data_IF_772765698551
#
_entry.id   IF_772765698551
#
_cell.length_a   1.000
_cell.length_b   1.000
_cell.length_c   1.000
_cell.angle_alpha   90.00
_cell.angle_beta   90.00
_cell.angle_gamma   90.00
#
_symmetry.space_group_name_H-M   'P 1'
#
loop_
_entity.id
_entity.type
_entity.pdbx_description
1 polymer ?
#
# COMPACT_ATOMS: atom_id res chain seq x y z
N UNK A 1 26.53 11.03 -26.35
CA UNK A 1 24.97 11.49 -26.68
C UNK A 1 24.56 11.76 -25.88
N UNK A 2 23.60 12.91 -25.70
CA UNK A 2 23.05 13.82 -24.97
C UNK A 2 21.47 14.08 -25.36
N UNK A 3 20.63 14.02 -24.33
CA UNK A 3 19.18 14.46 -24.14
C UNK A 3 18.71 15.55 -25.04
N UNK A 4 19.39 16.60 -24.79
CA UNK A 4 19.32 17.84 -26.08
C UNK A 4 19.47 17.65 -27.30
N UNK A 5 20.57 16.81 -27.71
CA UNK A 5 20.88 16.34 -29.31
C UNK A 5 19.69 15.34 -29.31
N UNK A 6 19.46 14.68 -28.88
CA UNK A 6 18.07 13.87 -29.28
C UNK A 6 16.88 14.75 -29.37
N UNK A 7 16.53 15.83 -28.31
CA UNK A 7 15.30 16.54 -28.59
C UNK A 7 15.28 17.62 -30.47
N UNK A 8 17.05 17.84 -30.11
CA UNK A 8 17.10 18.39 -31.79
C UNK A 8 17.08 17.99 -32.87
N UNK A 9 17.46 16.25 -32.62
CA UNK A 9 17.31 15.30 -33.90
C UNK A 9 15.82 15.07 -34.19
N UNK A 10 15.06 14.86 -33.36
CA UNK A 10 13.39 14.97 -33.08
C UNK A 10 12.81 15.97 -33.62
N UNK A 11 13.58 17.05 -33.29
CA UNK A 11 12.56 18.61 -33.68
C UNK A 11 12.61 18.89 -35.72
N UNK A 12 14.07 18.57 -35.93
CA UNK A 12 14.86 18.27 -37.12
C UNK A 12 14.14 17.45 -37.91
N UNK A 13 13.89 16.61 -37.87
CA UNK A 13 13.31 15.34 -38.13
C UNK A 13 11.79 15.81 -38.51
N UNK A 14 11.06 16.41 -38.01
CA UNK A 14 10.01 16.97 -37.86
C UNK A 14 9.70 18.26 -38.91
N UNK A 15 10.73 19.09 -38.40
CA UNK A 15 10.36 20.21 -39.83
C UNK A 15 11.08 19.80 -40.98
N UNK A 16 12.12 18.95 -40.69
CA UNK A 16 12.68 18.49 -42.24
C UNK A 16 13.75 19.94 -42.77
N UNK A 17 13.94 21.09 -41.80
CA UNK A 17 14.28 22.49 -42.38
C UNK A 17 15.10 23.02 -40.79
N UNK A 18 16.60 23.69 -41.08
CA UNK A 18 17.41 23.83 -40.30
C UNK A 18 16.23 25.02 -39.52
N UNK A 19 16.48 25.73 -40.48
CA UNK A 19 16.31 27.23 -39.67
C UNK A 19 14.53 27.35 -39.20
N UNK A 20 13.70 26.44 -39.43
CA UNK A 20 12.57 26.37 -38.93
C UNK A 20 12.79 25.59 -37.15
N UNK A 21 13.24 24.24 -37.69
CA UNK A 21 14.26 23.61 -36.42
C UNK A 21 14.61 24.16 -35.05
N UNK A 22 15.58 25.25 -35.57
CA UNK A 22 16.43 26.13 -34.73
C UNK A 22 15.33 27.05 -34.37
N UNK A 23 14.58 28.00 -34.52
CA UNK A 23 13.28 28.69 -34.15
C UNK A 23 12.66 27.98 -33.08
N UNK A 24 11.90 27.06 -33.23
CA UNK A 24 11.20 25.99 -32.62
C UNK A 24 11.95 25.55 -31.58
N UNK A 25 13.56 25.68 -31.71
CA UNK A 25 14.69 25.09 -30.60
C UNK A 25 15.01 26.56 -29.66
N UNK A 26 14.60 27.52 -29.74
CA UNK A 26 15.29 29.03 -29.28
C UNK A 26 16.61 28.75 -29.28
N UNK A 27 16.80 28.55 -30.52
CA UNK A 27 18.73 28.42 -30.77
C UNK A 27 19.14 28.71 -32.10
N UNK A 28 20.23 29.35 -32.40
CA UNK A 28 21.07 28.97 -33.71
C UNK A 28 20.53 28.27 -34.75
N UNK A 29 20.76 28.31 -35.97
CA UNK A 29 21.00 27.63 -36.86
C UNK A 29 22.27 26.63 -36.68
N UNK A 30 23.49 27.36 -36.62
CA UNK A 30 24.91 26.77 -36.75
C UNK A 30 24.79 25.96 -36.01
N UNK A 31 24.21 26.17 -34.01
CA UNK A 31 24.26 25.17 -33.17
C UNK A 31 23.29 23.87 -33.45
N UNK A 32 22.45 24.23 -33.60
CA UNK A 32 21.89 22.67 -34.06
C UNK A 32 22.46 21.97 -35.12
N UNK A 33 23.17 22.77 -36.40
CA UNK A 33 23.91 22.03 -36.85
C UNK A 33 25.11 21.25 -36.15
N UNK A 34 25.70 22.07 -35.47
CA UNK A 34 26.88 21.14 -35.00
C UNK A 34 26.81 19.94 -33.69
N UNK A 35 25.49 20.22 -33.16
CA UNK A 35 24.76 19.09 -32.42
C UNK A 35 24.53 18.14 -32.96
N UNK A 36 23.68 18.19 -34.18
CA UNK A 36 23.65 16.78 -35.18
C UNK A 36 24.62 16.45 -35.86
N UNK A 37 25.09 16.92 -36.13
CA UNK A 37 26.91 16.82 -36.98
C UNK A 37 27.47 16.06 -35.81
N UNK A 38 27.86 16.16 -34.47
CA UNK A 38 28.32 15.75 -33.52
C UNK A 38 27.50 14.16 -32.86
N UNK A 39 26.27 14.84 -33.03
CA UNK A 39 25.69 13.20 -32.64
C UNK A 39 25.53 12.09 -33.76
N UNK A 40 25.61 12.68 -35.21
CA UNK A 40 26.07 11.52 -36.62
C UNK A 40 27.64 11.17 -36.05
N UNK A 41 28.77 11.98 -35.81
CA UNK A 41 29.73 11.49 -35.72
C UNK A 41 30.28 10.40 -34.67
N UNK A 42 29.61 10.54 -33.44
CA UNK A 42 29.45 9.68 -32.08
C UNK A 42 28.93 8.30 -32.71
N UNK A 43 27.76 8.52 -33.25
CA UNK A 43 27.10 7.08 -33.75
C UNK A 43 27.56 6.60 -35.40
N UNK A 44 28.47 7.11 -35.75
CA UNK A 44 29.39 6.60 -37.12
C UNK A 44 28.56 6.47 -38.72
N UNK A 45 27.16 6.84 -38.18
CA UNK A 45 26.36 6.96 -39.33
C UNK A 45 25.84 8.74 -39.51
N UNK A 46 25.39 8.77 -41.02
CA UNK A 46 24.67 9.55 -41.44
C UNK A 46 22.64 9.18 -40.86
N UNK A 47 22.67 9.96 -40.12
CA UNK A 47 20.95 10.59 -39.80
C UNK A 47 20.09 11.15 -40.65
N UNK A 48 20.68 12.29 -41.62
CA UNK A 48 20.20 13.55 -42.38
C UNK A 48 20.69 12.78 -43.78
N UNK A 49 20.27 13.47 -44.93
CA UNK A 49 20.61 13.51 -46.03
C UNK A 49 19.87 15.10 -46.59
N UNK A 50 20.91 15.89 -47.65
CA UNK A 50 20.37 16.57 -48.37
C UNK A 50 19.13 16.39 -49.17
N UNK A 51 18.05 17.73 -49.10
CA UNK A 51 17.02 17.64 -50.87
C UNK A 51 17.15 18.62 -50.43
N UNK A 52 17.61 19.48 -51.54
CA UNK A 52 17.71 20.91 -52.03
C UNK A 52 18.09 22.10 -50.65
N UNK A 53 17.70 22.75 -50.37
CA UNK A 53 17.36 23.97 -49.47
C UNK A 53 16.80 22.93 -48.09
N UNK A 54 16.07 21.92 -48.22
CA UNK A 54 15.95 21.15 -47.03
C UNK A 54 16.50 19.86 -46.73
N UNK A 55 16.34 19.01 -45.56
CA UNK A 55 16.99 18.16 -45.48
C UNK A 55 15.76 16.65 -45.06
N UNK A 56 16.14 15.74 -45.31
CA UNK A 56 15.17 13.80 -45.37
C UNK A 56 15.76 13.26 -44.55
N UNK A 57 15.50 12.37 -43.64
CA UNK A 57 15.61 11.40 -42.92
C UNK A 57 16.40 10.23 -43.90
N UNK A 58 17.61 9.49 -43.30
CA UNK A 58 17.93 8.33 -44.17
C UNK A 58 17.13 6.89 -43.24
N UNK A 59 17.39 6.24 -44.38
CA UNK A 59 16.49 4.84 -43.67
C UNK A 59 17.07 4.61 -42.06
N UNK A 60 18.27 4.88 -41.67
CA UNK A 60 18.48 4.59 -40.49
C UNK A 60 18.09 5.97 -39.46
N UNK A 61 17.85 7.36 -39.79
CA UNK A 61 17.53 7.95 -39.65
C UNK A 61 15.88 7.98 -39.26
N UNK A 62 15.42 7.14 -39.80
CA UNK A 62 13.89 7.19 -39.90
C UNK A 62 13.44 5.71 -38.75
N UNK A 63 14.42 4.76 -38.55
CA UNK A 63 14.43 4.04 -37.53
C UNK A 63 15.02 4.93 -36.25
N UNK A 64 15.92 5.19 -36.66
CA UNK A 64 16.54 5.90 -34.91
C UNK A 64 15.57 7.37 -34.58
N UNK A 65 14.25 7.31 -35.06
CA UNK A 65 13.58 8.29 -34.82
C UNK A 65 12.16 8.03 -33.99
N UNK A 66 12.23 6.72 -34.39
CA UNK A 66 10.75 5.87 -33.26
C UNK A 66 11.88 5.34 -31.90
N UNK A 67 12.84 5.50 -31.94
CA UNK A 67 13.30 4.60 -31.05
C UNK A 67 13.70 5.79 -29.79
N UNK A 68 13.99 7.12 -30.39
CA UNK A 68 14.26 8.44 -30.13
C UNK A 68 12.77 9.13 -29.74
N UNK A 69 12.08 9.38 -29.90
CA UNK A 69 11.05 9.63 -29.83
C UNK A 69 10.05 9.52 -28.24
N UNK A 70 9.95 7.75 -28.63
CA UNK A 70 9.34 6.67 -27.55
C UNK A 70 10.51 6.79 -25.79
N UNK A 71 11.98 7.23 -26.32
CA UNK A 71 13.15 7.90 -25.23
C UNK A 71 12.25 8.89 -24.56
N UNK A 72 12.43 9.88 -25.45
CA UNK A 72 11.95 10.94 -25.21
C UNK A 72 10.60 10.78 -24.26
N UNK A 73 9.33 10.86 -25.30
CA UNK A 73 8.00 10.36 -24.75
C UNK A 73 8.02 9.72 -22.90
N UNK A 74 9.20 8.60 -23.19
CA UNK A 74 8.71 8.27 -21.85
C UNK A 74 9.63 8.81 -20.51
N UNK A 75 10.40 9.53 -20.66
CA UNK A 75 11.43 10.60 -19.92
C UNK A 75 10.03 11.65 -19.41
N UNK A 76 9.72 12.63 -20.84
CA UNK A 76 8.63 13.19 -20.37
C UNK A 76 7.62 12.98 -19.27
N UNK A 77 7.02 11.62 -19.72
CA UNK A 77 5.84 11.27 -18.93
C UNK A 77 6.12 10.82 -17.98
N UNK A 78 7.66 10.39 -17.18
CA UNK A 78 7.87 9.97 -15.76
C UNK A 78 8.32 11.52 -15.11
N UNK A 79 8.61 12.80 -15.72
CA UNK A 79 9.22 14.00 -15.34
C UNK A 79 7.56 14.66 -15.07
N UNK A 80 6.68 14.45 -15.85
CA UNK A 80 5.22 14.99 -15.33
C UNK A 80 4.34 13.90 -14.45
N UNK A 81 4.78 12.94 -13.99
CA UNK A 81 4.45 12.07 -12.78
C UNK A 81 4.88 12.60 -11.63
N UNK A 82 6.51 12.71 -11.70
CA UNK A 82 6.88 13.20 -10.05
C UNK A 82 6.48 14.92 -9.96
N UNK A 83 6.41 15.46 -10.69
CA UNK A 83 5.75 17.00 -10.67
C UNK A 83 4.46 17.03 -10.33
N UNK A 84 3.60 15.92 -10.92
CA UNK A 84 2.36 15.44 -9.97
C UNK A 84 2.30 14.90 -8.80
N UNK A 85 3.35 14.37 -8.45
CA UNK A 85 3.04 14.30 -7.33
C UNK A 85 3.99 15.05 -5.98
N UNK A 86 4.54 15.97 -6.57
CA UNK A 86 4.47 17.30 -5.95
C UNK A 86 3.69 18.15 -5.60
N UNK A 87 2.35 17.77 -6.29
CA UNK A 87 1.53 18.28 -6.03
C UNK A 87 0.33 17.73 -5.19
N UNK A 88 0.56 16.54 -4.90
CA UNK A 88 0.04 15.95 -3.77
C UNK A 88 -0.89 15.15 -4.04
N UNK A 89 -0.82 14.35 -5.69
CA UNK A 89 -1.20 13.41 -6.73
C UNK A 89 -0.54 12.17 -6.52
N UNK A 90 -0.77 10.90 -6.91
CA UNK A 90 -0.23 9.77 -7.38
C UNK A 90 -0.57 8.54 -6.17
N UNK A 91 0.57 8.22 -5.83
CA UNK A 91 0.61 6.79 -5.18
C UNK A 91 0.38 6.34 -3.96
N UNK A 92 -0.18 5.75 -2.77
CA UNK A 92 0.22 5.55 -1.37
C UNK A 92 0.39 3.94 -1.65
N UNK A 93 1.04 3.31 -0.76
CA UNK A 93 1.48 1.95 -0.90
C UNK A 93 1.32 1.58 0.62
N UNK A 94 0.22 0.78 0.90
CA UNK A 94 0.48 0.35 2.58
C UNK A 94 -0.12 -1.04 2.75
N UNK A 95 0.34 -1.32 3.64
CA UNK A 95 0.28 -2.89 4.32
C UNK A 95 -0.68 -2.97 5.27
N UNK A 96 -1.15 -3.70 5.38
CA UNK A 96 -2.18 -4.14 6.35
C UNK A 96 -2.72 -5.44 6.85
N UNK A 97 -3.12 -5.46 7.92
CA UNK A 97 -3.42 -6.69 8.56
C UNK A 97 -5.18 -6.98 7.97
N UNK A 98 -5.58 -8.43 7.28
CA UNK A 98 -6.36 -8.38 6.73
C UNK A 98 -7.63 -8.15 7.45
N UNK A 99 -7.82 -7.94 8.80
CA UNK A 99 -8.80 -8.19 9.44
C UNK A 99 -9.06 -6.19 9.64
N UNK A 100 -8.45 -5.77 9.33
CA UNK A 100 -8.30 -4.03 9.29
C UNK A 100 -9.28 -3.53 8.17
N UNK A 101 -8.74 -4.65 6.96
CA UNK A 101 -9.12 -4.09 5.17
C UNK A 101 -10.26 -4.72 5.01
N UNK A 102 -11.43 -5.15 6.09
CA UNK A 102 -13.03 -5.07 5.95
C UNK A 102 -13.62 -3.99 6.56
N UNK A 103 -13.35 -3.09 7.01
CA UNK A 103 -14.35 -2.00 7.37
C UNK A 103 -13.11 -0.85 7.88
N UNK A 104 -11.85 -0.86 8.99
CA UNK A 104 -11.17 0.49 9.51
C UNK A 104 -10.55 0.90 8.05
N UNK A 105 -10.06 0.36 7.51
CA UNK A 105 -9.26 1.13 6.33
C UNK A 105 -9.78 1.80 5.37
N UNK A 106 -10.95 1.07 4.92
CA UNK A 106 -11.87 1.35 3.69
C UNK A 106 -12.37 2.87 4.24
N UNK A 107 -13.40 2.73 5.67
CA UNK A 107 -13.94 4.09 6.00
C UNK A 107 -12.74 4.90 6.38
N UNK A 108 -11.66 4.61 6.84
CA UNK A 108 -10.53 6.07 6.71
C UNK A 108 -10.06 6.65 5.96
N UNK A 109 -9.52 5.62 4.19
CA UNK A 109 -9.43 6.47 3.13
C UNK A 109 -10.67 7.30 3.16
N UNK A 110 -12.07 6.61 2.90
CA UNK A 110 -13.33 7.11 2.42
C UNK A 110 -13.16 8.50 3.05
N UNK A 111 -13.00 8.69 4.41
CA UNK A 111 -12.85 9.95 4.98
C UNK A 111 -11.75 10.99 4.33
N UNK A 112 -10.31 10.65 4.22
CA UNK A 112 -9.34 10.75 3.86
C UNK A 112 -10.05 11.58 2.37
N UNK A 113 -10.08 10.90 1.42
CA UNK A 113 -10.85 11.30 0.04
C UNK A 113 -11.62 12.32 0.34
N UNK A 114 -12.38 12.38 1.09
CA UNK A 114 -13.04 13.79 1.16
C UNK A 114 -12.71 15.05 1.39
N UNK A 115 -11.74 14.68 1.98
CA UNK A 115 -10.36 16.17 2.76
C UNK A 115 -9.84 17.01 0.92
N UNK A 116 -9.50 15.86 -0.34
CA UNK A 116 -8.87 16.15 -1.17
C UNK A 116 -9.52 15.78 -2.55
N UNK A 117 -10.46 17.00 -2.95
CA UNK A 117 -11.71 16.18 -3.78
C UNK A 117 -11.20 15.99 -5.09
N UNK A 118 -10.26 16.89 -5.50
CA UNK A 118 -9.65 17.06 -7.10
C UNK A 118 -8.28 16.73 -7.32
N UNK A 119 -7.59 15.74 -6.01
CA UNK A 119 -6.76 14.74 -6.17
C UNK A 119 -6.82 13.50 -6.81
N UNK A 120 -6.22 13.22 -7.69
CA UNK A 120 -6.08 11.87 -7.78
C UNK A 120 -4.89 11.11 -7.81
N UNK A 121 -5.82 10.26 -6.30
CA UNK A 121 -4.88 9.03 -5.52
C UNK A 121 -4.92 7.84 -5.69
N UNK A 122 -4.28 6.86 -6.13
CA UNK A 122 -4.25 5.61 -6.04
C UNK A 122 -3.28 4.86 -5.11
N UNK A 123 -4.08 3.78 -4.50
CA UNK A 123 -4.13 3.35 -3.25
C UNK A 123 -3.73 1.50 -3.66
N UNK A 124 -2.64 1.50 -3.11
CA UNK A 124 -1.86 -0.17 -3.46
C UNK A 124 -2.10 -0.89 -1.89
N UNK A 125 -2.77 -1.81 -1.73
CA UNK A 125 -2.90 -2.49 -0.54
C UNK A 125 -1.72 -4.48 -0.80
N UNK A 126 -1.26 -4.37 0.77
CA UNK A 126 -0.62 -5.27 0.61
C UNK A 126 -1.14 -6.04 1.37
N UNK A 127 -0.92 -7.16 1.83
CA UNK A 127 -1.02 -8.14 3.43
C UNK A 127 0.43 -8.44 4.07
N UNK A 128 0.83 -7.27 4.90
CA UNK A 128 2.13 -7.09 5.26
C UNK A 128 2.00 -7.24 6.92
N UNK A 129 3.42 -7.46 7.70
CA UNK A 129 3.58 -7.09 9.20
C UNK A 129 4.39 -6.32 8.67
N UNK A 130 4.61 -5.64 10.13
CA UNK A 130 5.69 -4.87 10.70
C UNK A 130 7.26 -5.16 9.89
N UNK A 131 7.52 -6.24 10.57
CA UNK A 131 8.44 -7.08 9.60
C UNK A 131 8.94 -6.71 8.22
N UNK A 132 7.93 -6.67 7.63
CA UNK A 132 7.99 -6.83 6.11
C UNK A 132 8.37 -5.33 5.76
N UNK A 133 7.80 -4.18 6.63
CA UNK A 133 8.11 -2.89 6.26
C UNK A 133 9.71 -2.30 6.73
N UNK A 134 10.23 -3.32 7.14
CA UNK A 134 12.23 -3.14 7.32
C UNK A 134 12.47 -4.00 6.89
N UNK A 135 11.53 -5.37 6.31
CA UNK A 135 12.93 -5.82 5.34
C UNK A 135 12.81 -5.64 3.64
N UNK A 136 11.77 -5.32 3.10
CA UNK A 136 11.39 -4.91 1.76
C UNK A 136 11.81 -3.46 1.67
N UNK A 137 12.58 -2.73 2.23
CA UNK A 137 13.36 -1.15 1.83
C UNK A 137 12.54 -0.35 1.47
N UNK A 138 11.44 -0.61 2.20
CA UNK A 138 10.76 0.72 1.84
C UNK A 138 9.42 0.67 0.65
N UNK A 139 8.67 -0.82 0.84
CA UNK A 139 7.70 -0.92 -0.08
C UNK A 139 6.69 -0.40 0.32
N UNK A 140 6.06 0.28 1.74
CA UNK A 140 5.22 0.62 2.14
C UNK A 140 5.64 1.77 2.18
N UNK A 141 4.54 3.14 2.13
CA UNK A 141 4.86 4.13 2.96
C UNK A 141 3.97 4.50 4.24
N UNK A 142 3.34 3.01 4.58
CA UNK A 142 2.15 3.27 5.52
C UNK A 142 2.06 1.56 5.82
N UNK A 143 2.17 1.03 7.25
CA UNK A 143 1.67 -0.48 7.58
C UNK A 143 0.33 -0.33 8.71
N UNK A 144 -0.43 -0.71 8.52
CA UNK A 144 -1.80 -0.91 9.55
C UNK A 144 -1.51 -2.55 10.42
N UNK A 145 -0.98 -2.23 11.58
CA UNK A 145 -0.99 -3.51 12.31
C UNK A 145 -0.64 -3.27 14.00
N UNK A 146 -0.84 -4.70 14.24
CA UNK A 146 -0.50 -4.82 15.72
C UNK A 146 1.12 -3.80 16.22
N UNK A 147 1.52 -3.36 17.76
CA UNK A 147 2.80 -3.01 17.84
C UNK A 147 3.07 -4.36 18.43
N UNK A 148 4.85 -4.02 17.70
CA UNK A 148 5.65 -5.02 17.93
C UNK A 148 6.61 -3.97 18.59
N UNK A 149 7.29 -4.85 19.30
CA UNK A 149 7.95 -3.68 20.94
C UNK A 149 9.65 -4.00 20.34
N UNK A 150 10.57 -2.68 20.67
CA UNK A 150 11.68 -2.68 20.20
C UNK A 150 12.31 -2.24 18.67
N UNK A 151 11.11 -1.51 17.67
CA UNK A 151 11.49 -1.20 16.80
C UNK A 151 11.87 0.48 16.85
N UNK A 152 13.05 0.91 16.81
CA UNK A 152 13.65 1.82 17.29
C UNK A 152 13.32 2.77 16.05
N UNK A 153 13.38 2.36 14.92
CA UNK A 153 12.94 3.12 13.54
C UNK A 153 11.89 3.60 12.97
N UNK A 154 10.68 3.35 13.51
CA UNK A 154 9.23 3.05 13.58
C UNK A 154 8.84 3.66 14.54
N UNK A 155 7.73 4.80 14.21
CA UNK A 155 6.55 5.42 14.80
C UNK A 155 5.39 4.44 14.68
N UNK A 156 4.84 4.53 15.70
CA UNK A 156 3.28 3.64 15.66
C UNK A 156 2.50 4.78 16.51
N UNK A 157 1.14 5.19 15.66
CA UNK A 157 0.04 5.92 15.94
C UNK A 157 -1.13 4.93 16.12
N UNK A 158 -1.88 5.12 17.09
CA UNK A 158 -2.97 4.38 17.46
C UNK A 158 -4.16 4.92 16.94
N UNK A 159 -4.71 3.65 16.22
CA UNK A 159 -5.59 4.16 14.98
C UNK A 159 -6.98 3.39 15.13
N UNK A 160 -7.18 2.55 16.02
CA UNK A 160 -8.39 1.27 16.36
C UNK A 160 -7.95 0.64 17.21
N UNK A 161 -9.01 0.44 17.93
CA UNK A 161 -9.68 -0.90 18.71
C UNK A 161 -10.81 -1.61 18.37
N UNK A 162 -10.10 -3.35 19.08
CA UNK A 162 -11.06 -4.05 18.36
C UNK A 162 -11.06 -5.05 19.50
N UNK A 163 -12.42 -5.11 20.23
CA UNK A 163 -12.99 -5.96 21.20
C UNK A 163 -12.48 -7.65 20.52
N UNK A 164 -11.92 -8.45 21.48
CA UNK A 164 -12.16 -9.60 21.51
C UNK A 164 -13.22 -10.38 22.39
N UNK A 165 -14.41 -11.57 21.59
CA UNK A 165 -15.57 -11.60 21.71
C UNK A 165 -15.46 -13.43 22.09
N UNK A 166 -16.13 -13.79 22.20
CA UNK A 166 -16.61 -15.55 22.26
C UNK A 166 -17.04 -15.80 21.43
N UNK A 167 -17.17 -16.91 20.39
CA UNK A 167 -18.09 -17.13 19.19
C UNK A 167 -18.30 -18.62 19.64
N UNK A 168 -19.77 -19.04 19.59
CA UNK A 168 -20.17 -19.97 19.74
C UNK A 168 -21.22 -20.86 18.56
N UNK A 169 -21.41 -21.97 18.54
CA UNK A 169 -22.74 -22.38 17.25
C UNK A 169 -23.92 -22.11 18.54
N UNK A 170 -24.90 -21.62 17.27
CA UNK A 170 -26.59 -21.37 18.03
C UNK A 170 -27.13 -21.97 18.92
N UNK A 171 -26.51 -23.40 19.36
CA UNK A 171 -27.26 -24.47 19.52
C UNK A 171 -26.28 -24.54 20.76
N UNK A 172 -25.22 -23.98 21.00
CA UNK A 172 -24.29 -24.18 22.20
C UNK A 172 -25.30 -23.30 23.34
N UNK A 173 -24.67 -24.60 24.61
CA UNK A 173 -25.15 -23.98 26.01
C UNK A 173 -25.36 -22.46 26.36
N UNK A 174 -24.14 -21.74 26.15
CA UNK A 174 -23.84 -20.74 26.29
C UNK A 174 -24.48 -19.61 25.12
N UNK A 175 -25.19 -19.87 23.95
CA UNK A 175 -26.03 -18.88 22.97
C UNK A 175 -26.98 -18.19 23.52
N UNK A 176 -27.34 -18.45 24.53
CA UNK A 176 -28.50 -17.42 25.04
C UNK A 176 -27.89 -16.37 25.57
N UNK A 177 -26.34 -16.51 26.38
CA UNK A 177 -25.95 -15.23 26.92
C UNK A 177 -25.47 -14.36 25.97
N UNK A 178 -25.54 -12.98 26.13
CA UNK A 178 -24.67 -11.69 25.89
C UNK A 178 -23.40 -11.48 26.20
N UNK A 179 -23.30 -11.68 27.73
CA UNK A 179 -21.79 -11.64 28.11
C UNK A 179 -21.11 -12.95 28.70
N UNK A 180 -20.04 -12.92 29.15
CA UNK A 180 -19.58 -14.05 29.82
C UNK A 180 -18.19 -14.16 30.44
N UNK A 181 -17.76 -14.55 31.52
CA UNK A 181 -16.35 -14.54 31.67
C UNK A 181 -15.53 -15.34 31.27
N UNK A 182 -14.67 -15.43 30.80
CA UNK A 182 -13.54 -15.93 30.15
C UNK A 182 -13.29 -17.55 31.03
N UNK A 183 -13.09 -17.77 32.05
CA UNK A 183 -13.25 -19.02 32.99
C UNK A 183 -14.58 -19.93 32.40
N UNK A 184 -15.37 -19.30 32.65
CA UNK A 184 -16.37 -20.26 32.03
C UNK A 184 -16.48 -20.69 30.77
N UNK A 185 -15.49 -20.41 30.00
CA UNK A 185 -15.25 -21.12 28.34
C UNK A 185 -14.65 -22.33 28.70
N UNK A 186 -13.94 -22.29 29.44
CA UNK A 186 -12.70 -23.51 29.77
C UNK A 186 -13.30 -24.79 29.79
N UNK A 187 -14.59 -24.99 29.79
CA UNK A 187 -15.26 -26.35 29.78
C UNK A 187 -15.73 -27.15 29.17
N UNK A 188 -15.20 -25.96 27.94
CA UNK A 188 -16.10 -26.63 26.56
C UNK A 188 -14.34 -26.69 25.19
N UNK A 189 -14.57 -27.85 24.13
CA UNK A 189 -13.89 -27.77 23.29
C UNK A 189 -13.39 -26.06 22.63
N UNK A 190 -12.04 -25.93 22.53
CA UNK A 190 -11.73 -24.39 21.66
C UNK A 190 -11.01 -24.52 20.66
N UNK A 191 -11.30 -23.80 19.66
CA UNK A 191 -10.54 -23.32 18.34
C UNK A 191 -10.15 -22.09 18.50
N UNK A 192 -8.38 -22.20 18.96
CA UNK A 192 -6.80 -21.88 18.80
C UNK A 192 -6.75 -21.20 17.45
N UNK A 193 -5.97 -19.79 17.75
CA UNK A 193 -5.27 -19.23 16.74
C UNK A 193 -3.99 -20.05 16.50
N UNK A 194 -3.27 -20.65 15.34
CA UNK A 194 -1.84 -20.88 15.53
C UNK A 194 -1.22 -20.61 15.83
N UNK A 195 0.25 -20.78 16.28
CA UNK A 195 1.32 -20.34 16.99
C UNK A 195 1.39 -19.05 16.10
N UNK A 196 1.65 -19.35 14.56
CA UNK A 196 1.54 -18.47 13.81
C UNK A 196 0.98 -17.27 13.92
N UNK A 197 -0.02 -16.99 14.37
CA UNK A 197 -0.56 -16.00 14.61
C UNK A 197 -0.63 -15.13 15.46
N UNK A 198 -0.23 -13.53 15.38
CA UNK A 198 0.35 -12.52 16.23
C UNK A 198 -1.07 -12.40 17.25
N UNK A 199 -2.41 -13.17 17.28
CA UNK A 199 -3.30 -13.29 18.16
C UNK A 199 -2.78 -14.13 19.23
N UNK A 200 -2.60 -15.42 18.44
CA UNK A 200 -2.10 -15.91 20.05
C UNK A 200 -1.43 -16.04 21.07
N UNK A 201 -0.29 -15.38 21.07
CA UNK A 201 0.47 -14.99 22.51
C UNK A 201 -0.77 -14.08 23.47
N UNK A 202 -1.44 -13.16 22.73
CA UNK A 202 -2.36 -12.37 23.24
C UNK A 202 -3.48 -13.52 23.86
N UNK A 203 -4.37 -13.83 23.14
CA UNK A 203 -4.95 -15.18 23.99
C UNK A 203 -4.62 -16.09 24.33
N UNK A 204 -3.49 -16.51 24.15
CA UNK A 204 -2.65 -17.41 25.40
C UNK A 204 -2.69 -16.40 26.49
N UNK A 205 -2.01 -15.66 27.34
CA UNK A 205 -2.18 -14.19 28.03
C UNK A 205 -3.66 -14.36 29.27
N UNK A 206 -4.22 -14.18 28.00
CA UNK A 206 -5.92 -14.66 28.52
C UNK A 206 -6.03 -15.67 29.41
N UNK A 207 -5.87 -16.26 28.80
CA UNK A 207 -6.14 -18.02 29.69
C UNK A 207 -5.43 -17.81 30.46
N UNK A 208 -4.29 -18.08 30.31
CA UNK A 208 -2.78 -17.91 31.61
C UNK A 208 -3.53 -17.30 32.63
N UNK A 209 -4.00 -16.12 32.63
CA UNK A 209 -4.57 -15.15 33.57
C UNK A 209 -5.85 -15.71 34.05
N UNK A 210 -6.48 -17.01 33.48
CA UNK A 210 -8.22 -17.22 34.66
C UNK A 210 -6.97 -18.82 35.28
N UNK A 211 -5.93 -19.19 35.20
CA UNK A 211 -5.09 -20.13 35.46
C UNK A 211 -5.56 -21.23 34.79
N UNK A 212 -5.81 -21.69 33.89
CA UNK A 212 -5.81 -22.73 33.14
C UNK A 212 -5.84 -22.72 31.40
N UNK A 213 -5.39 -23.77 30.94
CA UNK A 213 -5.25 -23.12 29.60
C UNK A 213 -6.35 -24.08 29.24
N UNK A 214 -7.17 -23.69 27.53
CA UNK A 214 -8.14 -24.36 27.31
C UNK A 214 -7.68 -25.65 26.54
N UNK A 215 -8.90 -26.17 26.32
CA UNK A 215 -8.38 -27.58 25.53
C UNK A 215 -8.53 -27.38 24.26
N UNK A 216 -7.46 -27.76 23.56
CA UNK A 216 -7.09 -27.18 22.07
C UNK A 216 -7.69 -28.34 21.32
N UNK A 217 -8.90 -28.68 19.93
CA UNK A 217 -8.75 -29.11 19.26
C UNK A 217 -8.67 -28.83 18.10
N UNK A 218 -8.34 -27.63 17.68
CA UNK A 218 -7.94 -27.14 16.35
C UNK A 218 -6.92 -25.97 16.77
N UNK A 219 -6.01 -25.96 15.55
CA UNK A 219 -5.21 -24.76 15.60
C UNK A 219 -5.11 -24.08 14.02
N UNK A 220 -6.08 -22.85 13.70
CA UNK A 220 -5.91 -21.95 12.32
C UNK A 220 -5.46 -21.23 12.84
N UNK A 221 -5.29 -20.59 11.43
CA UNK A 221 -4.17 -19.00 11.37
C UNK A 221 -5.11 -18.15 11.10
N UNK A 222 -6.07 -17.74 10.53
CA UNK A 222 -7.04 -16.96 10.07
C UNK A 222 -8.83 -17.01 10.98
N UNK A 223 -9.16 -15.65 11.68
CA UNK A 223 -10.16 -15.38 12.08
C UNK A 223 -11.41 -16.12 11.19
N UNK A 224 -11.64 -15.78 9.97
CA UNK A 224 -12.83 -15.95 9.52
C UNK A 224 -13.03 -17.65 9.33
N UNK A 225 -11.74 -18.40 9.54
CA UNK A 225 -11.87 -20.20 9.17
C UNK A 225 -12.40 -20.15 10.86
N UNK A 226 -11.88 -19.72 11.31
CA UNK A 226 -12.19 -20.13 13.10
C UNK A 226 -13.52 -20.02 12.93
N UNK A 227 -14.00 -18.97 12.89
CA UNK A 227 -15.82 -18.61 12.54
C UNK A 227 -16.52 -19.40 12.14
N UNK A 228 -16.28 -20.09 10.88
CA UNK A 228 -16.74 -21.38 10.54
C UNK A 228 -17.06 -22.46 10.59
N UNK A 229 -15.85 -22.77 11.37
CA UNK A 229 -15.39 -24.05 12.24
C UNK A 229 -16.46 -23.86 13.65
N UNK A 230 -16.35 -22.97 14.19
CA UNK A 230 -17.43 -22.66 15.39
C UNK A 230 -18.90 -22.91 14.74
N UNK A 231 -19.42 -22.03 13.44
CA UNK A 231 -20.62 -22.14 12.92
C UNK A 231 -20.65 -23.45 12.48
N UNK A 232 -20.29 -24.17 12.07
CA UNK A 232 -20.27 -25.69 11.95
C UNK A 232 -20.13 -26.67 13.31
N UNK A 233 -20.57 -26.58 14.30
CA UNK A 233 -20.65 -26.99 15.62
C UNK A 233 -19.11 -28.02 16.00
N UNK A 234 -18.26 -27.41 15.74
CA UNK A 234 -17.06 -28.06 16.23
C UNK A 234 -16.19 -27.64 17.51
N UNK A 235 -16.58 -26.63 17.96
CA UNK A 235 -16.04 -25.78 19.15
C UNK A 235 -16.31 -24.06 19.14
N UNK A 236 -15.68 -24.01 20.14
CA UNK A 236 -15.94 -22.43 20.84
C UNK A 236 -14.70 -21.62 20.35
N UNK A 237 -14.53 -20.62 20.32
CA UNK A 237 -13.37 -20.06 20.21
C UNK A 237 -13.77 -18.27 20.82
N UNK A 238 -12.41 -17.99 20.92
CA UNK A 238 -12.05 -16.32 21.04
C UNK A 238 -11.50 -15.62 19.71
N UNK A 239 -12.56 -14.82 19.38
CA UNK A 239 -12.01 -13.76 17.88
C UNK A 239 -11.93 -12.59 18.07
N UNK A 240 -11.75 -11.93 17.05
CA UNK A 240 -11.57 -10.53 17.38
C UNK A 240 -12.73 -10.03 16.88
N UNK A 241 -13.74 -9.15 17.58
CA UNK A 241 -15.07 -8.79 17.01
C UNK A 241 -15.10 -7.76 15.37
N UNK A 242 -15.86 -8.37 14.89
CA UNK A 242 -15.64 -8.82 13.04
C UNK A 242 -17.06 -7.83 12.47
N UNK A 243 -17.34 -7.26 11.95
CA UNK A 243 -18.66 -7.35 10.68
C UNK A 243 -19.36 -8.52 10.40
N UNK A 244 -18.60 -9.17 10.13
CA UNK A 244 -18.43 -10.30 9.19
C UNK A 244 -18.97 -11.79 9.85
N UNK A 245 -18.93 -11.34 11.44
CA UNK A 245 -19.58 -12.23 12.48
C UNK A 245 -21.44 -12.46 12.24
N UNK A 246 -21.93 -11.01 12.43
CA UNK A 246 -23.24 -10.91 12.22
C UNK A 246 -23.74 -11.72 11.19
N UNK A 247 -23.21 -11.97 10.04
CA UNK A 247 -23.63 -12.84 8.75
C UNK A 247 -23.37 -14.34 9.13
N UNK A 248 -23.03 -14.30 10.00
CA UNK A 248 -22.52 -16.29 10.23
C UNK A 248 -23.59 -16.56 10.98
N UNK A 249 -23.89 -17.71 10.94
CA UNK A 249 -24.34 -19.21 11.58
C UNK A 249 -23.81 -19.34 12.44
N UNK A 250 -23.74 -18.05 13.80
CA UNK A 250 -23.02 -18.33 15.25
C UNK A 250 -23.46 -17.45 15.90
N UNK A 251 -23.46 -17.25 17.60
CA UNK A 251 -23.49 -15.99 18.36
C UNK A 251 -22.53 -15.33 18.92
N UNK A 252 -22.62 -14.53 18.76
CA UNK A 252 -21.39 -13.46 19.47
C UNK A 252 -21.95 -13.29 21.02
N UNK A 253 -20.28 -13.13 21.96
CA UNK A 253 -20.70 -13.50 23.60
C UNK A 253 -19.85 -12.33 24.09
N UNK A 254 -19.87 -11.29 24.92
CA UNK A 254 -18.85 -10.19 25.26
C UNK A 254 -18.31 -10.78 25.85
N UNK A 255 -17.11 -10.44 26.41
CA UNK A 255 -16.20 -10.62 27.29
C UNK A 255 -16.20 -9.94 28.50
N UNK A 256 -16.54 -10.20 29.65
CA UNK A 256 -17.08 -9.08 30.66
C UNK A 256 -15.41 -8.46 31.33
N UNK A 257 -14.35 -9.47 31.17
CA UNK A 257 -13.36 -8.51 31.97
C UNK A 257 -12.95 -7.44 31.20
N UNK A 258 -12.39 -6.55 32.18
CA UNK A 258 -11.92 -5.20 31.31
C UNK A 258 -10.93 -5.32 31.17
N UNK A 259 -10.05 -4.79 30.03
CA UNK A 259 -8.65 -4.66 29.81
C UNK A 259 -8.57 -5.49 28.20
N UNK A 260 -9.29 -6.09 27.61
CA UNK A 260 -8.70 -6.98 26.65
C UNK A 260 -9.12 -6.80 25.22
N UNK A 261 -8.80 -5.51 24.71
CA UNK A 261 -8.85 -4.70 24.05
C UNK A 261 -7.56 -4.76 23.14
N UNK A 262 -7.56 -5.12 21.44
CA UNK A 262 -6.77 -5.68 20.68
C UNK A 262 -6.60 -4.08 20.28
N UNK A 263 -5.31 -3.15 20.25
CA UNK A 263 -5.14 -2.34 19.87
C UNK A 263 -4.21 -2.08 18.60
N UNK A 264 -4.67 -1.44 17.18
CA UNK A 264 -4.51 -1.21 15.86
C UNK A 264 -3.15 -0.20 16.03
N UNK A 265 -2.19 0.06 15.20
CA UNK A 265 -1.53 1.37 15.05
C UNK A 265 -1.46 1.11 13.57
N UNK A 266 -1.15 2.80 13.67
CA UNK A 266 -0.57 3.02 11.38
C UNK A 266 0.94 3.25 12.30
N UNK A 267 1.29 2.40 11.46
CA UNK A 267 3.48 2.70 11.66
C UNK A 267 3.89 3.03 10.20
N UNK A 268 4.74 3.84 10.75
CA UNK A 268 5.96 4.57 9.53
C UNK A 268 7.14 4.65 9.85
N UNK A 269 8.32 4.58 9.05
CA UNK A 269 9.75 5.02 8.98
C UNK A 269 9.98 6.23 9.29
N UNK A 270 10.69 6.10 10.49
CA UNK A 270 11.26 7.69 10.97
C UNK A 270 12.08 7.89 9.95
N UNK A 271 12.58 9.68 10.39
CA UNK A 271 13.68 10.15 9.15
C UNK A 271 13.35 10.33 7.80
N UNK A 272 12.38 9.73 6.84
CA UNK A 272 12.71 9.32 6.15
C UNK A 272 11.59 10.51 4.94
N UNK A 273 12.27 10.77 3.29
CA UNK A 273 11.32 11.45 2.98
C UNK A 273 10.09 11.04 2.43
N UNK A 274 8.76 11.68 2.97
CA UNK A 274 7.48 11.50 2.05
C UNK A 274 6.91 12.47 0.83
N UNK A 275 6.35 12.05 0.07
CA UNK A 275 5.53 12.44 -0.92
C UNK A 275 4.64 13.47 -0.12
N UNK A 276 4.33 14.60 -0.65
CA UNK A 276 3.40 15.38 0.00
C UNK A 276 1.77 14.61 0.09
N UNK A 277 1.91 13.94 -0.83
CA UNK A 277 0.35 12.76 -0.74
C UNK A 277 0.42 12.01 0.84
N UNK A 278 1.88 11.55 0.83
CA UNK A 278 2.58 11.03 2.13
C UNK A 278 1.85 11.52 3.46
N UNK A 279 2.37 12.96 3.33
CA UNK A 279 2.41 13.30 4.63
C UNK A 279 0.98 14.24 5.11
N UNK A 280 0.19 14.65 4.03
CA UNK A 280 -1.33 14.24 3.91
C UNK A 280 -1.68 13.56 4.70
N UNK A 281 -1.94 12.49 4.13
CA UNK A 281 -2.46 11.38 4.90
C UNK A 281 -1.92 11.39 6.42
N UNK A 282 -0.92 11.05 6.14
CA UNK A 282 -0.11 11.06 7.93
C UNK A 282 -0.94 12.08 9.11
N UNK A 283 -1.12 12.94 8.59
CA UNK A 283 -1.42 14.46 9.00
C UNK A 283 -2.66 14.03 9.20
N UNK A 284 -3.91 13.30 8.06
CA UNK A 284 -5.24 13.28 8.78
C UNK A 284 -5.29 11.91 9.51
N UNK A 285 -4.52 11.01 9.63
CA UNK A 285 -4.71 9.81 10.33
C UNK A 285 -4.60 10.47 12.12
N UNK A 286 -3.31 10.97 12.23
CA UNK A 286 -2.98 11.84 13.46
C UNK A 286 -4.54 12.94 14.04
N UNK A 287 -5.17 13.37 12.94
CA UNK A 287 -6.00 14.08 13.22
C UNK A 287 -7.23 13.28 13.73
N UNK A 288 -7.58 12.07 13.24
CA UNK A 288 -8.69 10.88 13.28
C UNK A 288 -7.94 9.85 14.29
N UNK A 289 -7.27 9.91 14.30
CA UNK A 289 -6.34 8.66 15.66
C UNK A 289 -7.71 8.88 16.59
N UNK A 290 -8.14 7.55 17.39
CA UNK A 290 -8.71 7.40 18.43
C UNK A 290 -7.64 7.53 19.58
N UNK A 291 -7.23 8.52 20.32
CA UNK A 291 -7.24 8.91 21.22
C UNK A 291 -7.61 7.71 23.11
#
# INVERSE_FOLDING_TARGET
MNLYQLRYFVTLAKFQHYMKASEQLCITQPSLSHAISALEKELGIKLFEKDGRNVILTKCGKSFLKDAEHTLQLLDSSVERLKSSAQGNGRLDIGLLPTLGTDFVPRLIRGFLTTCPDKTIDFHFYNGLTADFLEENQKYDFTFCSRMDQEPLIDFIPVARQELVVIVPPDHPLSDRTEIRLPETLDYPQILFSRRSGLRPMIDKLFLACGKQPDCIFEIDEDQTIAGFVANGFGIAVVPNMPILANMHLKVIHITEANWERRFYMAYLKNRYRTPLAEQFLSYVKSHALI
#
